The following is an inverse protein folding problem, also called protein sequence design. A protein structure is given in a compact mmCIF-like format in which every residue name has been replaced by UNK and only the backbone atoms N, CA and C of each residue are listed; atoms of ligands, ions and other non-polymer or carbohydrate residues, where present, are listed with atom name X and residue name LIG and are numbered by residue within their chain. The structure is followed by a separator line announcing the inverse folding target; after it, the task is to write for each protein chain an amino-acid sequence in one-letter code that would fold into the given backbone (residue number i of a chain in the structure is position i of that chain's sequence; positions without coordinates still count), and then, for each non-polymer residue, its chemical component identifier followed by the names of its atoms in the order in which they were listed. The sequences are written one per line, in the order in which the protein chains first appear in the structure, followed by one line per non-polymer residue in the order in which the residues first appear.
data_IF_161875712408
#
_entry.id   IF_161875712408
#
_cell.length_a   1.000
_cell.length_b   1.000
_cell.length_c   1.000
_cell.angle_alpha   90.00
_cell.angle_beta   90.00
_cell.angle_gamma   90.00
#
_symmetry.space_group_name_H-M   'P 1'
#
loop_
_entity.id
_entity.type
_entity.pdbx_description
1 polymer ?
#
# COMPACT_ATOMS: atom_id res chain seq x y z
N UNK A 1 -7.25 -16.87 -7.27
CA UNK A 1 -6.82 -16.10 -6.58
C UNK A 1 -5.89 -15.65 -7.95
N UNK A 2 -5.74 -14.96 -8.26
CA UNK A 2 -4.98 -14.17 -9.51
C UNK A 2 -4.79 -12.44 -8.79
N UNK A 3 -3.71 -12.28 -8.79
CA UNK A 3 -2.94 -11.31 -8.10
C UNK A 3 -2.31 -10.25 -9.11
N UNK A 4 -2.76 -8.99 -9.64
CA UNK A 4 -1.91 -8.25 -9.71
C UNK A 4 -0.88 -7.43 -9.31
N UNK A 5 0.34 -7.22 -9.45
CA UNK A 5 1.37 -6.13 -9.29
C UNK A 5 1.03 -5.06 -10.45
N UNK A 6 0.92 -4.31 -9.67
CA UNK A 6 1.07 -2.76 -10.63
C UNK A 6 2.31 -2.19 -10.00
N UNK A 7 3.31 -1.83 -11.07
CA UNK A 7 4.68 -1.71 -11.09
C UNK A 7 4.33 -0.27 -11.67
N UNK A 8 4.96 0.81 -10.26
CA UNK A 8 5.49 2.30 -10.99
C UNK A 8 6.90 2.17 -11.23
N UNK A 9 7.20 1.39 -11.88
CA UNK A 9 8.82 1.60 -11.88
C UNK A 9 9.77 1.63 -11.04
N UNK A 10 9.22 1.05 -9.62
CA UNK A 10 10.35 0.54 -8.75
C UNK A 10 11.34 -0.56 -8.83
N UNK A 11 12.60 -0.26 -8.21
CA UNK A 11 13.52 -0.99 -7.92
C UNK A 11 13.38 -2.24 -7.01
N UNK A 12 12.67 -2.02 -5.52
CA UNK A 12 11.90 -3.34 -4.73
C UNK A 12 10.72 -3.70 -5.35
N UNK A 13 10.47 -3.30 -6.44
CA UNK A 13 8.79 -4.18 -6.58
C UNK A 13 9.14 -5.89 -6.69
N UNK A 14 10.34 -6.00 -7.43
CA UNK A 14 10.45 -7.50 -7.43
C UNK A 14 10.47 -8.22 -5.74
N UNK A 15 11.20 -7.38 -4.57
CA UNK A 15 11.15 -7.74 -3.44
C UNK A 15 9.41 -8.32 -3.11
N UNK A 16 8.57 -7.40 -3.78
CA UNK A 16 7.45 -7.57 -3.39
C UNK A 16 6.83 -8.59 -3.75
N UNK A 17 6.83 -9.19 -4.89
CA UNK A 17 6.44 -10.06 -5.65
C UNK A 17 7.06 -11.56 -5.40
N UNK A 18 8.36 -11.54 -4.72
CA UNK A 18 9.04 -12.53 -4.16
C UNK A 18 7.97 -12.90 -2.91
N UNK A 19 7.62 -12.38 -2.20
CA UNK A 19 6.94 -12.09 -0.96
C UNK A 19 5.28 -12.92 -1.69
N UNK A 20 4.94 -12.55 -2.44
CA UNK A 20 3.08 -12.92 -2.83
C UNK A 20 3.55 -14.33 -3.41
N UNK A 21 4.97 -14.55 -4.12
CA UNK A 21 4.76 -15.76 -5.03
C UNK A 21 5.36 -17.11 -3.90
N UNK A 22 6.07 -16.61 -3.01
CA UNK A 22 6.56 -17.51 -1.85
C UNK A 22 5.39 -18.13 -0.94
N UNK A 23 4.34 -16.94 -1.09
CA UNK A 23 2.89 -17.48 0.13
C UNK A 23 2.29 -18.31 -1.19
N UNK A 24 1.92 -17.62 -2.15
CA UNK A 24 1.08 -18.74 -2.98
C UNK A 24 1.52 -19.48 -4.04
N UNK A 25 2.97 -20.31 -3.85
CA UNK A 25 3.68 -20.83 -4.35
C UNK A 25 3.52 -21.09 -5.73
N UNK A 26 2.96 -20.16 -6.42
CA UNK A 26 2.85 -20.09 -7.85
C UNK A 26 3.43 -18.01 -8.47
N UNK A 27 3.68 -17.87 -9.98
CA UNK A 27 4.03 -16.72 -10.08
C UNK A 27 2.70 -15.64 -10.09
N UNK A 28 3.08 -14.17 -9.98
CA UNK A 28 1.79 -13.09 -9.77
C UNK A 28 2.57 -12.52 -11.25
N UNK A 29 1.17 -12.01 -11.80
CA UNK A 29 1.29 -10.83 -13.28
C UNK A 29 1.71 -9.44 -12.62
N UNK A 30 2.89 -9.17 -13.39
CA UNK A 30 3.46 -7.72 -12.62
C UNK A 30 3.19 -6.92 -14.12
N UNK A 31 2.56 -5.99 -14.13
CA UNK A 31 1.96 -4.74 -15.18
C UNK A 31 2.78 -3.48 -14.80
N UNK A 32 3.23 -3.00 -15.62
CA UNK A 32 3.68 -1.14 -15.73
C UNK A 32 1.70 -0.82 -15.66
N UNK A 33 2.46 0.51 -14.97
CA UNK A 33 1.19 1.76 -13.93
C UNK A 33 0.65 2.00 -16.08
N UNK A 34 1.37 1.71 -17.20
CA UNK A 34 1.26 2.38 -18.68
C UNK A 34 0.63 1.04 -19.37
N UNK A 35 1.14 0.17 -18.87
CA UNK A 35 1.51 -0.93 -19.98
C UNK A 35 0.04 -2.29 -19.32
N UNK A 36 -1.33 -1.71 -19.00
CA UNK A 36 -2.72 -2.60 -18.79
C UNK A 36 -3.49 -1.45 -19.03
N UNK A 37 -4.71 -2.02 -19.62
CA UNK A 37 -5.91 -1.27 -19.31
C UNK A 37 -6.62 -1.30 -18.26
N UNK A 38 -7.42 -0.20 -17.95
CA UNK A 38 -8.50 -0.43 -16.52
C UNK A 38 -9.34 -1.72 -16.59
N UNK A 39 -9.96 -2.39 -18.17
CA UNK A 39 -10.64 -3.34 -18.07
C UNK A 39 -10.01 -4.67 -17.60
N UNK A 40 -8.97 -4.50 -18.27
CA UNK A 40 -7.80 -5.53 -18.11
C UNK A 40 -7.93 -6.11 -16.41
N UNK A 41 -7.80 -5.16 -15.64
CA UNK A 41 -7.33 -5.23 -13.55
C UNK A 41 -9.01 -6.10 -13.36
N UNK A 42 -10.40 -5.85 -14.22
CA UNK A 42 -11.18 -6.86 -14.02
C UNK A 42 -11.15 -8.43 -13.68
N UNK A 43 -9.74 -8.86 -14.19
CA UNK A 43 -9.88 -10.53 -14.53
C UNK A 43 -8.88 -10.69 -12.78
N UNK A 44 -8.49 -9.44 -11.73
CA UNK A 44 -7.61 -10.04 -10.80
C UNK A 44 -8.77 -10.23 -9.75
N UNK A 45 -7.72 -10.77 -8.90
CA UNK A 45 -8.83 -11.03 -7.31
C UNK A 45 -8.52 -9.88 -6.71
N UNK A 46 -7.17 -9.65 -5.79
CA UNK A 46 -6.37 -8.78 -5.78
C UNK A 46 -5.44 -8.09 -6.15
N UNK A 47 -5.13 -6.53 -5.66
CA UNK A 47 -3.90 -5.83 -6.51
C UNK A 47 -2.92 -5.38 -5.04
N UNK A 48 -2.09 -5.33 -5.36
CA UNK A 48 -0.72 -4.84 -5.18
C UNK A 48 -0.78 -3.35 -5.88
N UNK A 49 -0.16 -2.03 -5.02
CA UNK A 49 0.29 -1.42 -6.28
C UNK A 49 1.88 -0.97 -5.32
N UNK A 50 2.73 -0.96 -6.23
CA UNK A 50 3.73 -0.81 -6.04
C UNK A 50 4.44 0.74 -5.47
N UNK A 51 5.68 0.83 -4.87
CA UNK A 51 6.01 1.71 -4.52
C UNK A 51 6.75 2.57 -6.08
N UNK A 52 7.13 3.67 -6.01
CA UNK A 52 7.46 4.24 -7.13
C UNK A 52 7.89 5.59 -7.03
N UNK A 53 8.79 6.41 -8.01
CA UNK A 53 8.95 7.59 -7.86
C UNK A 53 8.30 8.23 -8.11
N UNK A 54 8.11 10.06 -8.25
CA UNK A 54 6.96 10.98 -8.41
C UNK A 54 6.17 10.69 -7.16
N UNK A 55 5.13 11.34 -7.85
CA UNK A 55 3.26 11.56 -7.58
C UNK A 55 2.54 10.69 -8.21
N UNK A 56 1.64 10.31 -7.01
CA UNK A 56 0.66 9.72 -7.66
C UNK A 56 -0.23 10.12 -9.11
N UNK A 57 -0.57 11.43 -9.36
CA UNK A 57 -0.76 12.15 -10.41
C UNK A 57 -0.47 11.84 -11.57
N UNK A 58 0.83 11.34 -11.61
CA UNK A 58 2.07 10.99 -12.67
C UNK A 58 1.94 9.77 -13.21
N UNK A 59 1.30 8.33 -12.33
CA UNK A 59 1.60 7.31 -11.97
C UNK A 59 0.62 6.51 -13.07
N UNK A 60 0.30 6.61 -14.29
CA UNK A 60 -0.40 5.98 -15.12
C UNK A 60 -1.96 5.68 -14.68
N UNK A 61 -2.31 4.68 -14.72
CA UNK A 61 -3.69 4.29 -14.51
C UNK A 61 -3.94 4.18 -13.42
N UNK A 62 -2.79 4.80 -12.15
CA UNK A 62 -3.07 4.16 -10.79
C UNK A 62 -4.05 4.51 -9.95
N UNK A 63 -4.21 5.95 -10.09
CA UNK A 63 -5.84 6.68 -9.09
C UNK A 63 -7.02 5.87 -9.66
N UNK A 64 -6.94 5.98 -10.97
CA UNK A 64 -8.24 5.64 -12.12
C UNK A 64 -8.50 4.16 -11.44
N UNK A 65 -7.67 3.25 -11.43
CA UNK A 65 -7.91 1.83 -10.78
C UNK A 65 -8.42 1.75 -9.37
N UNK A 66 -7.30 2.64 -8.64
CA UNK A 66 -8.15 2.98 -6.99
C UNK A 66 -9.99 2.85 -7.56
N UNK A 67 -10.40 4.59 -7.60
CA UNK A 67 -11.50 4.35 -7.29
C UNK A 67 -12.24 3.64 -8.09
N UNK A 68 -11.95 2.80 -9.50
CA UNK A 68 -12.85 1.68 -10.40
C UNK A 68 -12.92 0.31 -9.31
N UNK A 69 -11.85 0.10 -9.00
CA UNK A 69 -11.71 -1.08 -7.77
C UNK A 69 -11.74 -1.33 -6.74
N UNK A 70 -11.29 -0.04 -6.12
CA UNK A 70 -11.40 -0.20 -4.28
C UNK A 70 -12.43 -0.54 -3.91
N UNK A 71 -13.56 -0.66 -4.42
CA UNK A 71 -14.54 -0.75 -3.96
C UNK A 71 -15.47 -2.45 -4.14
N UNK A 72 -14.33 -3.25 -4.72
CA UNK A 72 -15.22 -4.33 -5.62
C UNK A 72 -13.63 -5.31 -5.13
N UNK A 73 -12.81 -4.66 -5.02
CA UNK A 73 -10.98 -5.79 -5.11
C UNK A 73 -10.43 -5.60 -3.76
N UNK A 74 -9.89 -6.07 -3.50
CA UNK A 74 -8.87 -6.09 -2.37
C UNK A 74 -7.43 -4.88 -2.57
N UNK A 75 -7.08 -4.07 -2.00
CA UNK A 75 -5.83 -3.35 -2.66
C UNK A 75 -4.69 -3.02 -1.57
N UNK A 76 -4.06 -3.41 -2.03
CA UNK A 76 -2.48 -2.78 -0.49
C UNK A 76 -1.59 -2.00 -1.50
N UNK A 77 -1.81 -0.70 -1.13
CA UNK A 77 -0.70 0.32 -1.78
C UNK A 77 0.37 0.43 -0.92
N UNK A 78 1.84 0.38 -1.48
CA UNK A 78 2.81 0.73 -0.60
C UNK A 78 3.45 1.84 -0.96
N UNK A 79 4.05 2.85 0.41
CA UNK A 79 4.64 4.24 -0.73
C UNK A 79 3.98 5.11 -1.77
N UNK A 80 4.22 5.26 -2.86
CA UNK A 80 3.39 5.58 -3.70
C UNK A 80 2.17 5.46 -4.06
N UNK A 81 2.02 3.95 -3.98
CA UNK A 81 0.84 3.39 -3.92
C UNK A 81 -0.13 3.61 -2.36
N UNK A 82 0.37 3.95 -1.63
CA UNK A 82 -0.58 4.55 -0.06
C UNK A 82 -1.17 6.09 -0.52
N UNK A 83 0.40 6.63 -0.72
CA UNK A 83 -0.54 8.20 -1.83
C UNK A 83 -1.31 8.03 -2.69
N UNK A 84 -0.98 6.99 -3.65
CA UNK A 84 -2.44 7.13 -4.26
C UNK A 84 -3.75 7.22 -3.91
N UNK A 85 -3.90 5.53 -3.16
CA UNK A 85 -4.87 5.51 -2.25
C UNK A 85 -5.38 6.46 -1.38
N UNK A 86 -4.48 7.77 -0.71
CA UNK A 86 -5.09 9.11 -0.36
C UNK A 86 -5.47 9.50 -1.42
N UNK A 87 -4.97 10.17 -2.41
CA UNK A 87 -5.61 11.08 -3.41
C UNK A 87 -6.53 10.39 -3.74
N UNK A 88 -6.71 9.19 -4.82
CA UNK A 88 -7.83 8.79 -5.21
C UNK A 88 -9.47 8.70 -4.28
N UNK A 89 -9.35 9.11 -2.92
CA UNK A 89 -10.45 9.37 -1.94
C UNK A 89 -10.50 10.57 -1.73
N UNK A 90 -9.49 11.60 -2.19
CA UNK A 90 -9.46 13.25 -2.13
C UNK A 90 -8.96 13.28 -0.99
N UNK A 91 -7.98 12.92 -0.55
CA UNK A 91 -6.88 13.18 0.17
C UNK A 91 -5.59 14.28 -0.59
N UNK A 92 -4.66 15.01 0.25
CA UNK A 92 -3.61 15.19 -0.61
C UNK A 92 -2.48 14.75 0.47
N UNK A 93 -1.16 15.31 -0.32
CA UNK A 93 0.66 14.65 0.15
C UNK A 93 0.88 16.04 0.01
N UNK A 94 1.98 15.94 1.12
CA UNK A 94 2.63 16.69 1.37
C UNK A 94 4.19 16.81 0.76
N UNK A 95 5.40 17.43 0.34
CA UNK A 95 6.29 17.44 -0.05
C UNK A 95 6.87 17.39 2.15
N UNK A 96 8.20 17.15 1.97
CA UNK A 96 8.57 16.73 2.97
C UNK A 96 10.14 17.63 2.97
N UNK A 97 10.30 18.73 4.02
CA UNK A 97 12.19 19.18 4.21
C UNK A 97 13.25 18.30 4.65
N UNK A 98 12.37 16.96 4.41
CA UNK A 98 13.58 16.16 5.15
C UNK A 98 13.38 14.86 4.51
N UNK A 99 14.33 14.30 3.11
CA UNK A 99 14.16 13.42 2.28
C UNK A 99 15.02 11.72 3.03
N UNK A 100 13.60 10.97 3.58
CA UNK A 100 14.22 9.77 4.22
C UNK A 100 14.84 8.91 2.98
N UNK A 101 15.78 8.01 2.95
CA UNK A 101 16.26 7.42 1.80
C UNK A 101 16.83 5.94 2.87
N UNK A 102 16.77 4.83 3.23
CA UNK A 102 16.90 4.02 3.56
C UNK A 102 17.37 3.95 5.18
N UNK A 103 16.51 4.83 5.85
CA UNK A 103 16.67 4.81 7.17
C UNK A 103 15.38 4.12 7.98
N UNK A 104 15.65 3.39 9.00
CA UNK A 104 14.76 3.15 9.85
C UNK A 104 14.06 4.37 10.48
N UNK A 105 12.49 4.10 10.88
CA UNK A 105 11.68 4.68 12.38
C UNK A 105 10.74 4.29 12.88
N UNK A 106 10.66 4.33 13.77
CA UNK A 106 9.30 3.51 14.48
C UNK A 106 7.75 3.64 13.88
N UNK A 107 7.40 2.83 14.24
CA UNK A 107 5.94 2.72 13.79
C UNK A 107 4.97 2.21 14.87
N UNK A 108 3.83 3.03 15.12
CA UNK A 108 2.95 2.86 16.25
C UNK A 108 1.68 2.56 15.64
N UNK A 109 1.33 1.29 15.78
CA UNK A 109 -0.51 1.12 15.38
C UNK A 109 -1.11 2.28 16.49
N UNK A 110 -2.45 2.85 15.79
CA UNK A 110 -3.47 3.44 16.57
C UNK A 110 -4.31 3.06 16.54
N UNK A 111 -4.51 1.79 16.19
CA UNK A 111 -6.48 0.80 15.80
C UNK A 111 -5.98 -0.37 16.22
N UNK A 112 -6.53 -1.20 16.94
CA UNK A 112 -6.73 -2.44 17.19
C UNK A 112 -6.82 -3.67 16.55
N UNK A 113 -7.60 -3.00 15.69
CA UNK A 113 -8.64 -4.36 14.58
C UNK A 113 -8.01 -4.12 13.10
N UNK A 114 -6.73 -4.08 12.55
CA UNK A 114 -6.05 -3.73 11.30
C UNK A 114 -5.59 -5.36 11.04
N UNK A 115 -6.29 -6.15 10.54
CA UNK A 115 -5.78 -7.73 10.29
C UNK A 115 -4.06 -7.51 9.09
N UNK A 116 -4.13 -6.18 8.60
CA UNK A 116 -2.64 -6.51 8.09
C UNK A 116 -1.89 -6.50 8.85
N UNK A 117 -1.85 -6.33 10.83
CA UNK A 117 -0.56 -6.25 11.25
C UNK A 117 -1.13 -7.37 12.31
N UNK A 118 -2.12 -8.45 12.09
CA UNK A 118 -2.31 -9.69 12.79
C UNK A 118 -0.28 -10.16 13.21
N UNK A 119 -0.62 -10.24 14.31
CA UNK A 119 0.98 -10.92 15.12
C UNK A 119 2.25 -10.09 14.51
N UNK A 120 1.52 -8.69 14.19
CA UNK A 120 3.16 -7.41 14.41
C UNK A 120 3.00 -6.95 15.69
N UNK A 121 3.92 -6.58 16.40
CA UNK A 121 4.11 -5.65 17.87
C UNK A 121 3.33 -4.42 17.23
N UNK A 122 2.34 -4.05 18.45
CA UNK A 122 1.93 -2.22 18.61
C UNK A 122 2.86 -1.40 17.89
N UNK A 123 3.97 -1.27 18.16
CA UNK A 123 5.41 -0.60 18.07
C UNK A 123 6.54 -1.39 17.56
N UNK A 124 6.83 -1.07 16.02
CA UNK A 124 7.67 -1.96 15.49
C UNK A 124 8.90 -0.66 14.59
N UNK A 125 9.70 -1.71 14.04
CA UNK A 125 10.48 -0.38 13.02
C UNK A 125 10.21 -1.11 11.84
N UNK A 126 10.57 0.00 10.72
CA UNK A 126 10.17 -0.13 9.33
C UNK A 126 11.09 0.92 8.04
N UNK A 127 11.48 0.66 7.34
CA UNK A 127 12.17 1.26 6.34
C UNK A 127 11.49 2.43 6.14
N UNK A 128 11.74 3.62 5.46
CA UNK A 128 11.74 4.54 4.70
C UNK A 128 12.63 5.08 3.40
N UNK A 129 11.69 5.12 3.00
CA UNK A 129 12.12 5.79 1.23
C UNK A 129 11.60 6.47 0.77
N UNK A 130 10.71 7.88 1.65
CA UNK A 130 9.79 8.61 0.58
C UNK A 130 10.42 9.88 1.23
N UNK A 131 10.01 11.01 0.21
CA UNK A 131 9.66 12.83 0.42
C UNK A 131 8.85 13.00 0.41
N UNK A 132 7.35 12.54 0.16
CA UNK A 132 6.36 12.68 0.25
C UNK A 132 5.35 11.96 1.12
N UNK A 133 4.21 12.17 2.15
CA UNK A 133 3.91 12.48 3.37
C UNK A 133 1.85 12.24 2.27
N UNK A 134 1.25 11.59 2.80
CA UNK A 134 -0.66 12.43 3.27
C UNK A 134 -0.51 13.51 4.09
N UNK A 135 -0.85 14.44 3.81
CA UNK A 135 -1.54 15.51 4.63
C UNK A 135 -3.15 15.20 5.53
N UNK A 136 -2.15 15.07 7.08
CA UNK A 136 -3.09 14.81 8.10
C UNK A 136 -4.64 15.55 7.79
N UNK A 137 -4.28 16.63 7.82
CA UNK A 137 -5.65 17.56 7.41
C UNK A 137 -6.71 17.22 6.20
N UNK A 138 -6.19 17.15 5.44
CA UNK A 138 -6.30 16.25 4.28
C UNK A 138 -6.93 15.23 3.94
N UNK A 139 -7.24 14.50 5.10
CA UNK A 139 -7.46 12.75 5.20
C UNK A 139 -9.03 12.55 5.25
N UNK A 140 -9.69 12.08 3.32
CA UNK A 140 -10.94 12.35 4.38
C UNK A 140 -11.88 11.08 5.16
N UNK A 141 -13.25 11.07 5.15
CA UNK A 141 -13.97 10.76 6.17
C UNK A 141 -13.52 8.92 6.16
N UNK A 142 -13.49 8.96 4.77
CA UNK A 142 -13.67 6.95 4.68
C UNK A 142 -12.80 6.47 4.69
N UNK A 143 -11.14 7.34 4.85
CA UNK A 143 -10.17 6.64 5.40
C UNK A 143 -10.13 6.64 6.55
N UNK A 144 -9.19 5.54 7.15
CA UNK A 144 -8.74 6.36 8.72
C UNK A 144 -7.21 5.80 8.61
N UNK A 145 -6.66 6.16 9.50
CA UNK A 145 -5.11 5.94 10.29
C UNK A 145 -5.17 4.66 11.07
N UNK A 146 -4.14 3.68 10.84
CA UNK A 146 -3.93 3.09 11.23
C UNK A 146 -2.59 2.74 12.02
N UNK A 147 -1.74 2.77 11.59
CA UNK A 147 -0.21 3.26 11.78
C UNK A 147 0.32 5.05 11.49
N UNK A 148 0.81 5.40 12.66
CA UNK A 148 1.56 6.45 12.61
C UNK A 148 3.17 6.56 13.16
N UNK A 149 3.76 7.67 12.94
CA UNK A 149 5.23 7.74 13.52
C UNK A 149 5.42 8.51 14.80
N UNK A 150 6.11 8.41 15.62
CA UNK A 150 6.89 9.53 16.68
C UNK A 150 6.89 11.22 15.65
N UNK A 151 7.10 11.28 14.59
CA UNK A 151 6.95 12.79 14.17
C UNK A 151 5.68 13.02 13.68
N UNK A 152 4.79 11.86 14.18
CA UNK A 152 3.12 12.77 13.80
C UNK A 152 2.59 12.34 12.11
N UNK A 153 3.49 11.23 11.36
CA UNK A 153 3.18 11.32 9.70
C UNK A 153 2.41 10.12 9.84
N UNK A 154 1.25 10.08 8.96
CA UNK A 154 0.31 9.09 8.45
C UNK A 154 1.59 7.65 8.10
N UNK A 155 1.41 6.36 8.84
CA UNK A 155 2.31 5.58 7.87
C UNK A 155 1.25 4.44 7.52
N UNK A 156 0.29 4.61 8.15
CA UNK A 156 -0.71 3.15 7.34
C UNK A 156 -2.15 4.03 7.54
N UNK A 157 -2.72 3.60 6.24
CA UNK A 157 -4.16 3.69 5.99
C UNK A 157 -4.95 2.61 5.95
N UNK A 158 -5.93 2.87 6.13
CA UNK A 158 -7.42 1.79 5.24
C UNK A 158 -8.39 2.44 5.38
N UNK A 159 -9.28 1.94 4.10
CA UNK A 159 -10.77 2.65 4.02
C UNK A 159 -11.61 2.28 5.11
N UNK A 160 -12.70 2.61 5.34
CA UNK A 160 -13.34 2.16 6.70
C UNK A 160 -14.57 1.09 5.74
N UNK A 161 -14.99 1.07 4.60
CA UNK A 161 -15.60 0.32 4.19
C UNK A 161 -15.01 -0.98 2.96
N UNK A 162 -14.41 -0.42 2.31
CA UNK A 162 -13.65 -1.07 1.29
C UNK A 162 -12.57 -2.15 1.46
N UNK A 163 -12.49 -2.98 1.35
CA UNK A 163 -11.06 -4.00 1.67
C UNK A 163 -9.63 -2.84 1.21
N UNK A 164 -9.53 -1.82 1.03
CA UNK A 164 -8.27 -0.97 0.32
C UNK A 164 -6.99 -0.42 1.62
N UNK A 165 -6.08 -0.97 1.55
CA UNK A 165 -5.01 -0.35 2.61
C UNK A 165 -4.07 0.21 1.98
N UNK A 166 -3.70 1.20 2.72
CA UNK A 166 -2.07 1.80 2.35
C UNK A 166 -1.14 1.81 3.43
N UNK A 167 0.50 1.15 3.05
CA UNK A 167 1.53 1.51 3.80
C UNK A 167 2.37 2.55 2.93
N UNK A 168 3.46 3.51 4.19
CA UNK A 168 3.81 4.44 3.53
C UNK A 168 5.25 4.06 3.72
N UNK A 169 5.60 3.09 4.71
CA UNK A 169 6.69 2.22 4.69
C UNK A 169 6.70 1.52 3.54
N UNK A 170 8.23 0.74 3.55
CA UNK A 170 8.17 -0.37 2.57
C UNK A 170 8.40 -1.62 3.41
N UNK A 171 7.16 -2.60 2.93
CA UNK A 171 7.58 -3.69 4.03
C UNK A 171 8.23 -4.81 3.34
N UNK A 172 8.70 -4.44 1.97
CA UNK A 172 9.57 -5.25 1.01
C UNK A 172 11.48 -5.01 1.52
N UNK A 173 11.39 -4.16 2.69
CA UNK A 173 12.63 -3.76 3.03
C UNK A 173 13.41 -4.74 3.83
N UNK A 174 14.68 -4.57 3.39
CA UNK A 174 15.04 -5.63 4.66
C UNK A 174 15.31 -4.74 6.18
N UNK A 175 15.13 -3.55 6.24
CA UNK A 175 14.71 -2.72 7.38
C UNK A 175 13.67 -2.73 7.91
N UNK A 176 12.72 -3.88 7.69
CA UNK A 176 11.15 -3.85 7.88
C UNK A 176 10.76 -5.13 8.57
N UNK A 177 11.36 -5.64 9.68
CA UNK A 177 10.78 -6.84 10.10
C UNK A 177 9.78 -7.82 9.45
N UNK A 178 8.75 -7.39 9.78
CA UNK A 178 7.78 -7.55 9.76
C UNK A 178 6.99 -7.95 8.45
N UNK A 179 7.43 -7.41 7.37
CA UNK A 179 7.29 -6.91 6.31
C UNK A 179 6.44 -8.80 5.28
N UNK A 180 7.78 -9.40 5.65
CA UNK A 180 6.94 -10.43 5.12
C UNK A 180 5.42 -10.90 5.87
N UNK A 181 5.44 -10.82 7.13
CA UNK A 181 4.04 -11.47 7.82
C UNK A 181 2.69 -10.26 7.02
N UNK A 182 2.81 -8.88 7.32
CA UNK A 182 2.16 -7.97 6.54
C UNK A 182 1.41 -8.73 5.15
N UNK A 183 2.54 -8.85 4.21
CA UNK A 183 2.03 -9.44 2.62
C UNK A 183 1.70 -10.42 2.91
N UNK A 184 1.55 -11.44 3.82
CA UNK A 184 1.30 -13.19 3.87
C UNK A 184 -0.62 -12.58 5.05
N UNK A 185 -0.69 -11.71 5.46
CA UNK A 185 -1.83 -11.12 6.10
C UNK A 185 -2.60 -10.88 4.99
N UNK A 186 -2.37 -9.82 4.43
CA UNK A 186 -3.04 -9.60 2.91
C UNK A 186 -3.28 -10.53 2.32
N UNK A 187 -2.37 -11.40 1.42
CA UNK A 187 -2.95 -12.70 1.11
C UNK A 187 -4.09 -13.68 1.54
N UNK A 188 -3.99 -14.06 2.79
CA UNK A 188 -4.61 -14.50 3.60
C UNK A 188 -6.16 -13.77 3.61
N UNK A 189 -6.24 -12.67 3.69
CA UNK A 189 -7.58 -11.53 4.02
C UNK A 189 -8.49 -12.45 3.15
N UNK A 190 -9.72 -12.93 3.59
CA UNK A 190 -11.02 -13.32 2.92
C UNK A 190 -12.01 -12.63 2.94
N UNK A 191 -11.97 -11.32 2.45
CA UNK A 191 -13.16 -10.57 2.83
C UNK A 191 -13.43 -10.32 1.11
N UNK A 192 -14.22 -11.38 0.43
CA UNK A 192 -15.03 -11.21 -0.80
C UNK A 192 -15.95 -10.11 -0.51
N UNK A 193 -15.75 -8.71 -1.13
CA UNK A 193 -17.42 -7.89 -0.57
C UNK A 193 -18.10 -8.78 -1.27
N UNK A 194 -19.52 -8.09 0.07
CA UNK A 194 -20.75 -8.70 -0.46
C UNK A 194 -21.52 -7.73 -1.03
N UNK A 195 -21.27 -8.72 -2.36
CA UNK A 195 -22.58 -7.70 -3.33
C UNK A 195 -23.87 -7.44 -2.86
#
# INVERSE_FOLDING_TARGET
MKILVLDNYDSFTYNLVQYIERVLKKAVDVKRNDQLSLEEVAAYDKILISPGPGIPNEAGICLDLIKEYGPRKSILGVCLGHQAIAEAYGGSIANLSTVYHGVTGQMKQVVEDEYLFSGVPKEFDAGRYHSWVVEPDSLPRDLEITVENDEGYIMAIRHREHDVKGVQFHPESVLTEYGGRMILNWINSSKASIL
#
